data_IF_382008730039
#
_entry.id   IF_382008730039
#
_cell.length_a   1.000
_cell.length_b   1.000
_cell.length_c   1.000
_cell.angle_alpha   90.00
_cell.angle_beta   90.00
_cell.angle_gamma   90.00
#
_symmetry.space_group_name_H-M   'P 1'
#
loop_
_entity.id
_entity.type
_entity.pdbx_description
1 polymer ?
#
# COMPACT_ATOMS: atom_id res chain seq x y z
N UNK A 1 -13.49 -14.54 7.98
CA UNK A 1 -12.45 -13.93 8.63
C UNK A 1 -11.34 -13.17 7.58
N UNK A 2 -10.60 -13.92 6.69
CA UNK A 2 -9.39 -13.73 6.09
C UNK A 2 -9.83 -12.86 4.68
N UNK A 3 -10.51 -12.39 4.18
CA UNK A 3 -10.92 -11.86 3.19
C UNK A 3 -10.95 -10.17 3.91
N UNK A 4 -11.63 -10.31 5.33
CA UNK A 4 -11.85 -9.02 5.89
C UNK A 4 -10.66 -8.35 5.87
N UNK A 5 -9.81 -8.94 6.73
CA UNK A 5 -8.29 -8.66 6.86
C UNK A 5 -7.49 -8.53 5.72
N UNK A 6 -7.61 -9.22 4.63
CA UNK A 6 -6.90 -8.75 3.42
C UNK A 6 -7.47 -7.40 2.41
N UNK A 7 -8.80 -7.54 2.90
CA UNK A 7 -8.83 -5.53 2.61
C UNK A 7 -8.60 -4.88 3.61
N UNK A 8 -8.16 -5.01 4.85
CA UNK A 8 -8.13 -3.95 5.59
C UNK A 8 -6.10 -4.13 5.15
N UNK A 9 -5.59 -4.84 5.44
CA UNK A 9 -4.18 -4.73 4.86
C UNK A 9 -4.32 -4.04 3.42
N UNK A 10 -4.71 -4.70 2.48
CA UNK A 10 -4.39 -3.87 1.25
C UNK A 10 -4.78 -2.40 0.85
N UNK A 11 -5.76 -2.32 1.84
CA UNK A 11 -6.65 -0.83 2.36
C UNK A 11 -5.26 -0.08 3.21
N UNK A 12 -4.51 -0.59 3.77
CA UNK A 12 -3.45 0.43 4.59
C UNK A 12 -2.31 0.14 3.44
N UNK A 13 -2.49 -0.59 2.83
CA UNK A 13 -1.02 0.25 1.90
C UNK A 13 -1.24 0.59 0.58
N UNK A 14 -2.75 0.73 0.51
CA UNK A 14 -3.10 1.92 -0.35
C UNK A 14 -3.20 3.10 -0.21
N UNK A 15 -3.72 3.12 1.42
CA UNK A 15 -3.50 4.45 2.22
C UNK A 15 -1.98 4.89 1.98
N UNK A 16 -1.08 4.48 2.48
CA UNK A 16 0.30 4.53 2.33
C UNK A 16 0.97 5.22 0.80
N UNK A 17 0.53 4.53 -0.07
CA UNK A 17 0.77 4.99 -1.60
C UNK A 17 0.00 6.01 -1.40
N UNK A 18 -1.30 6.73 -1.41
CA UNK A 18 -1.86 7.95 -1.73
C UNK A 18 -1.66 8.88 -0.70
N UNK A 19 -0.57 8.59 0.37
CA UNK A 19 -0.22 9.79 1.18
C UNK A 19 1.40 9.88 0.40
N UNK A 20 2.10 9.21 -0.17
CA UNK A 20 3.02 9.31 -0.77
C UNK A 20 3.24 10.08 -1.93
N UNK A 21 2.29 9.80 -2.62
CA UNK A 21 1.68 10.29 -3.82
C UNK A 21 0.89 11.90 -3.40
N UNK A 22 0.46 11.90 -2.68
CA UNK A 22 0.70 13.51 -2.16
C UNK A 22 1.75 14.36 -1.73
N UNK A 23 2.54 13.35 -1.10
CA UNK A 23 3.49 14.49 -0.54
C UNK A 23 4.47 14.73 -2.05
N UNK A 24 4.50 13.85 -2.43
CA UNK A 24 5.28 13.76 -3.80
C UNK A 24 5.15 14.98 -4.70
N UNK A 25 3.76 15.38 -4.85
CA UNK A 25 3.21 16.58 -5.65
C UNK A 25 3.43 17.36 -4.72
N UNK A 26 3.07 17.49 -3.36
CA UNK A 26 3.57 18.63 -2.46
C UNK A 26 5.11 19.04 -2.79
N UNK A 27 6.01 18.33 -3.24
CA UNK A 27 7.31 18.30 -2.94
C UNK A 27 7.50 19.50 -3.99
N UNK A 28 7.03 19.26 -5.16
CA UNK A 28 7.14 19.66 -6.59
C UNK A 28 6.70 20.73 -6.97
N UNK A 29 5.61 21.20 -5.83
CA UNK A 29 4.48 22.59 -5.79
C UNK A 29 4.62 23.52 -5.27
N UNK A 30 4.22 23.07 -4.25
CA UNK A 30 4.42 24.14 -3.12
C UNK A 30 5.42 24.00 -2.00
N UNK A 31 6.25 22.88 -2.01
CA UNK A 31 7.35 23.07 -0.63
C UNK A 31 8.67 23.91 -0.97
N UNK A 32 8.82 24.50 0.19
CA UNK A 32 9.96 25.60 0.33
C UNK A 32 11.27 24.15 -0.25
N UNK A 33 11.89 24.51 -0.66
CA UNK A 33 13.58 23.31 -1.01
C UNK A 33 14.13 23.47 0.07
N UNK A 34 14.40 23.85 1.30
CA UNK A 34 15.27 23.57 2.37
C UNK A 34 13.98 22.68 3.21
N UNK A 35 13.11 22.26 2.79
CA UNK A 35 12.58 20.92 3.12
C UNK A 35 13.17 19.80 2.73
N UNK A 36 13.66 20.01 1.68
CA UNK A 36 13.94 18.75 0.96
C UNK A 36 14.76 17.51 1.32
N UNK A 37 15.94 17.92 2.63
CA UNK A 37 16.23 16.71 3.51
C UNK A 37 15.01 15.76 4.39
N UNK A 38 14.00 16.46 4.99
CA UNK A 38 13.09 16.00 5.76
C UNK A 38 11.82 15.36 4.91
N UNK A 39 11.72 15.50 3.81
CA UNK A 39 10.51 15.27 2.74
C UNK A 39 10.90 13.63 1.94
N UNK A 40 12.35 13.53 2.01
CA UNK A 40 13.19 13.05 1.47
C UNK A 40 12.81 11.11 2.56
N UNK A 41 13.18 11.67 3.76
CA UNK A 41 13.34 10.73 4.42
C UNK A 41 11.75 10.42 5.47
N UNK A 42 10.35 11.21 5.01
CA UNK A 42 9.24 10.81 4.78
C UNK A 42 8.59 10.39 3.51
N UNK A 43 8.96 10.43 2.32
CA UNK A 43 8.67 9.30 2.07
C UNK A 43 9.32 8.36 1.45
N UNK A 44 10.53 7.93 2.12
CA UNK A 44 11.25 6.74 2.21
C UNK A 44 10.60 5.82 2.93
N UNK A 45 10.01 6.65 4.27
CA UNK A 45 9.56 5.84 5.34
C UNK A 45 7.83 4.90 4.77
N UNK A 46 7.32 6.03 3.65
CA UNK A 46 6.41 5.76 3.51
C UNK A 46 6.38 4.23 2.89
N UNK A 47 7.55 4.24 1.47
CA UNK A 47 7.43 3.54 0.59
C UNK A 47 8.48 1.97 1.28
N UNK A 48 9.27 2.50 2.51
CA UNK A 48 9.52 1.48 3.21
C UNK A 48 8.48 0.19 3.61
N UNK A 49 7.70 1.64 4.28
CA UNK A 49 6.37 0.82 5.19
C UNK A 49 5.85 -0.06 3.98
N UNK A 50 4.83 0.76 2.48
CA UNK A 50 4.49 -0.13 2.11
C UNK A 50 4.31 -1.47 1.50
N UNK A 51 5.94 -1.18 0.96
CA UNK A 51 6.47 -2.20 0.83
C UNK A 51 6.74 -3.43 1.25
N UNK A 52 7.08 -3.54 3.07
CA UNK A 52 7.44 -4.34 4.07
C UNK A 52 5.81 -4.98 4.12
N UNK A 53 5.17 -3.93 4.12
CA UNK A 53 3.38 -4.29 4.34
C UNK A 53 3.11 -5.19 3.21
N UNK A 54 3.09 -4.90 2.19
CA UNK A 54 2.92 -6.02 0.40
C UNK A 54 3.41 -6.82 0.26
N UNK A 55 4.98 -7.03 0.95
CA UNK A 55 6.10 -8.20 0.56
C UNK A 55 5.74 -9.53 1.52
N UNK A 56 5.39 -8.69 3.23
CA UNK A 56 5.14 -9.98 4.14
C UNK A 56 4.17 -11.26 4.09
N UNK A 57 5.13 -11.93 4.52
CA UNK A 57 4.61 -13.88 4.47
C UNK A 57 2.94 -13.71 4.75
N UNK A 58 2.63 -12.95 5.30
CA UNK A 58 1.10 -12.68 5.86
C UNK A 58 0.25 -12.29 4.73
N UNK A 59 0.86 -11.38 3.87
CA UNK A 59 0.18 -11.24 2.49
C UNK A 59 -0.59 -12.52 1.92
N UNK A 60 0.39 -13.52 1.98
CA UNK A 60 0.40 -14.64 1.31
C UNK A 60 -0.68 -15.50 1.56
N UNK A 61 -0.68 -15.62 3.22
CA UNK A 61 -1.14 -16.54 3.87
C UNK A 61 -2.45 -16.14 3.39
N UNK A 62 -3.27 -15.21 3.80
CA UNK A 62 -3.97 -14.11 3.37
C UNK A 62 -4.75 -14.63 2.27
N UNK A 63 -4.20 -14.22 1.20
CA UNK A 63 -4.20 -14.85 -0.27
C UNK A 63 -4.94 -15.74 -0.47
N UNK A 64 -4.08 -16.89 0.56
CA UNK A 64 -4.48 -18.76 -0.04
C UNK A 64 -5.58 -19.20 0.63
N UNK A 65 -5.91 -18.06 1.64
CA UNK A 65 -6.98 -18.18 3.00
C UNK A 65 -8.33 -17.21 1.95
N UNK A 66 -8.22 -16.69 1.07
CA UNK A 66 -9.34 -15.60 1.27
C UNK A 66 -10.04 -16.67 0.21
N UNK A 67 -11.79 -16.24 0.51
CA UNK A 67 -12.82 -16.64 0.09
C UNK A 67 -13.70 -15.64 -0.48
N UNK A 68 -14.03 -15.15 -1.87
CA UNK A 68 -14.41 -14.76 -2.39
C UNK A 68 -15.70 -14.64 -2.18
N UNK A 69 -16.33 -13.30 -1.63
CA UNK A 69 -17.79 -13.15 -1.78
C UNK A 69 -18.55 -12.36 -3.28
N UNK A 70 -17.43 -12.06 -3.67
CA UNK A 70 -17.99 -10.66 -4.54
C UNK A 70 -16.96 -11.24 -5.53
N UNK A 71 -17.27 -10.42 -6.90
CA UNK A 71 -16.70 -10.33 -7.78
C UNK A 71 -15.67 -8.75 -7.60
N UNK A 72 -15.47 -7.90 -6.72
CA UNK A 72 -15.09 -6.99 -6.62
C UNK A 72 -13.57 -8.02 -5.35
N UNK A 73 -13.69 -8.98 -4.56
CA UNK A 73 -13.49 -9.34 -3.89
C UNK A 73 -12.36 -10.66 -5.21
N UNK A 74 -12.67 -11.36 -5.76
CA UNK A 74 -11.98 -12.23 -6.95
C UNK A 74 -11.37 -11.42 -7.38
N UNK A 75 -11.58 -10.09 -8.10
CA UNK A 75 -10.68 -9.35 -8.73
C UNK A 75 -9.52 -9.02 -7.78
N UNK A 76 -10.06 -8.67 -6.92
CA UNK A 76 -8.68 -7.76 -5.47
C UNK A 76 -7.45 -9.05 -5.78
N UNK A 77 -8.47 -10.21 -5.50
CA UNK A 77 -7.35 -11.43 -5.59
C UNK A 77 -6.42 -11.86 -6.80
N UNK A 78 -7.54 -11.53 -7.74
CA UNK A 78 -6.50 -11.58 -9.38
C UNK A 78 -5.50 -10.97 -8.95
N UNK A 79 -5.62 -9.30 -8.76
CA UNK A 79 -4.96 -8.20 -9.46
C UNK A 79 -3.70 -8.21 -8.56
N UNK A 80 -3.91 -8.77 -7.47
CA UNK A 80 -2.84 -8.58 -6.04
C UNK A 80 -1.99 -9.96 -6.34
N UNK A 81 -2.34 -11.28 -6.71
CA UNK A 81 -1.88 -12.32 -6.85
C UNK A 81 -0.67 -12.33 -7.97
N UNK A 82 -1.23 -11.19 -9.03
CA UNK A 82 -0.03 -10.79 -9.83
C UNK A 82 0.61 -9.98 -9.86
N UNK A 83 0.71 -9.56 -8.62
CA UNK A 83 1.56 -8.32 -8.41
C UNK A 83 2.57 -8.55 -7.59
N UNK A 84 3.00 -9.73 -7.22
CA UNK A 84 3.87 -11.06 -6.43
C UNK A 84 4.75 -11.43 -7.54
#
# INVERSE_FOLDING_TARGET
MSMNELRQLLGQVSDLNAAEALMSWDQETQMPPAAAPVRGQQLATLAGLGHTMFTAPRLGELLDAAQPGSDADRRLVTVTTARL
#
